data_IF_063121693425
#
_entry.id   IF_063121693425
#
_cell.length_a   1.000
_cell.length_b   1.000
_cell.length_c   1.000
_cell.angle_alpha   90.00
_cell.angle_beta   90.00
_cell.angle_gamma   90.00
#
_symmetry.space_group_name_H-M   'P 1'
#
loop_
_entity.id
_entity.type
_entity.pdbx_description
1 polymer ?
#
# COMPACT_ATOMS: atom_id res chain seq x y z
N UNK A 1 -20.16 12.79 16.06
CA UNK A 1 -20.45 11.50 14.38
C UNK A 1 -19.37 11.46 13.89
N UNK A 2 -18.42 12.26 13.62
CA UNK A 2 -17.25 12.23 12.93
C UNK A 2 -16.22 11.00 13.44
N UNK A 3 -16.10 10.79 14.77
CA UNK A 3 -15.24 9.80 15.32
C UNK A 3 -15.58 8.42 14.91
N UNK A 4 -16.89 7.52 14.45
CA UNK A 4 -17.01 6.68 13.92
C UNK A 4 -16.67 6.27 12.82
N UNK A 5 -16.69 7.88 11.29
CA UNK A 5 -16.36 7.62 10.45
C UNK A 5 -15.21 7.40 10.34
N UNK A 6 -13.83 8.35 10.68
CA UNK A 6 -12.20 8.65 10.49
C UNK A 6 -11.58 7.25 11.27
N UNK A 7 -12.46 6.40 12.69
CA UNK A 7 -12.33 5.12 12.98
C UNK A 7 -12.85 3.52 12.08
N UNK A 8 -13.73 3.69 11.19
CA UNK A 8 -14.03 2.74 10.07
C UNK A 8 -13.16 2.86 9.16
N UNK A 9 -13.05 4.21 8.79
CA UNK A 9 -12.15 4.61 7.68
C UNK A 9 -10.58 3.98 8.24
N UNK A 10 -9.51 3.90 9.43
CA UNK A 10 -8.60 3.41 9.54
C UNK A 10 -8.89 1.77 9.44
N UNK A 11 -9.80 1.01 10.27
CA UNK A 11 -9.96 -0.41 10.15
C UNK A 11 -9.74 -0.68 8.40
N UNK A 12 -10.34 -0.55 7.73
CA UNK A 12 -10.95 -0.18 5.96
C UNK A 12 -8.90 0.33 5.78
N UNK A 13 -8.41 0.89 5.80
CA UNK A 13 -6.87 1.45 5.78
C UNK A 13 -6.12 -0.03 6.48
N UNK A 14 -6.44 -0.28 7.63
CA UNK A 14 -5.62 -1.53 8.05
C UNK A 14 -5.78 -2.55 7.24
N UNK A 15 -6.64 -3.17 7.00
CA UNK A 15 -7.14 -4.53 5.96
C UNK A 15 -6.28 -4.24 5.14
N UNK A 16 -6.69 -3.36 4.18
CA UNK A 16 -5.89 -3.18 2.86
C UNK A 16 -4.54 -2.86 2.92
N UNK A 17 -3.64 -2.28 4.18
CA UNK A 17 -2.14 -2.24 4.19
C UNK A 17 -1.92 -4.20 4.57
N UNK A 18 -2.69 -4.71 5.41
CA UNK A 18 -2.07 -6.42 5.02
C UNK A 18 -2.27 -7.03 3.29
N UNK A 19 -3.18 -6.49 2.75
CA UNK A 19 -3.47 -6.51 1.37
C UNK A 19 -2.31 -6.10 0.17
N UNK A 20 -1.60 -4.63 0.76
CA UNK A 20 -0.57 -4.35 0.02
C UNK A 20 0.61 -5.53 -0.04
N UNK A 21 1.00 -5.85 1.47
CA UNK A 21 2.03 -6.50 1.56
C UNK A 21 1.40 -7.86 1.07
N UNK A 22 0.24 -7.98 0.89
CA UNK A 22 -0.13 -9.67 0.50
C UNK A 22 1.03 -9.52 -1.16
N UNK A 23 0.54 -8.24 -1.55
CA UNK A 23 0.56 -7.75 -3.42
C UNK A 23 2.32 -7.69 -3.38
N UNK A 24 2.58 -7.02 -2.54
CA UNK A 24 4.15 -7.49 -2.67
C UNK A 24 5.23 -8.48 -2.33
N UNK A 25 4.58 -9.49 -1.69
CA UNK A 25 5.22 -10.94 -1.81
C UNK A 25 4.72 -11.51 -3.20
N UNK A 26 3.60 -11.24 -3.63
CA UNK A 26 3.16 -12.37 -4.96
C UNK A 26 3.83 -11.28 -6.20
N UNK A 27 3.79 -10.25 -6.29
CA UNK A 27 4.71 -9.48 -7.63
C UNK A 27 6.24 -9.94 -7.70
N UNK A 28 6.32 -10.30 -6.70
CA UNK A 28 7.90 -10.73 -6.23
C UNK A 28 8.12 -12.75 -6.75
N UNK A 29 7.00 -13.42 -6.76
CA UNK A 29 7.36 -14.77 -6.80
C UNK A 29 6.36 -14.56 -8.73
N UNK A 30 4.89 -13.45 -8.84
CA UNK A 30 4.31 -13.61 -10.14
C UNK A 30 4.70 -13.26 -10.99
N UNK A 31 5.59 -13.79 -12.35
CA UNK A 31 5.54 -12.86 -13.55
C UNK A 31 4.58 -12.91 -14.69
N UNK A 32 3.64 -13.24 -14.34
CA UNK A 32 2.17 -12.85 -15.11
C UNK A 32 2.32 -11.30 -15.46
N UNK A 33 2.28 -10.61 -16.70
CA UNK A 33 2.18 -9.35 -16.52
C UNK A 33 0.44 -9.11 -16.21
N UNK A 34 -0.51 -9.56 -16.28
CA UNK A 34 -2.31 -9.14 -16.05
C UNK A 34 -2.27 -8.93 -14.24
N UNK A 35 -1.57 -9.89 -13.52
CA UNK A 35 -1.48 -10.37 -11.75
C UNK A 35 -0.69 -9.22 -11.71
N UNK A 36 0.62 -8.81 -12.43
CA UNK A 36 1.60 -7.21 -12.67
C UNK A 36 0.91 -6.33 -12.26
N UNK A 37 -0.26 -6.34 -13.00
CA UNK A 37 -0.97 -4.22 -13.39
C UNK A 37 -2.17 -4.41 -12.46
N UNK A 38 -2.36 -5.72 -11.93
CA UNK A 38 -3.53 -5.60 -10.90
C UNK A 38 -3.08 -5.31 -9.45
N UNK A 39 -2.07 -5.98 -9.32
CA UNK A 39 -1.27 -5.48 -8.15
C UNK A 39 -0.61 -3.87 -7.92
N UNK A 40 -0.35 -3.36 -9.10
CA UNK A 40 0.67 -2.28 -9.13
C UNK A 40 -1.28 -1.30 -9.20
N UNK A 41 -2.27 -1.69 -9.69
CA UNK A 41 -3.08 -0.84 -9.62
C UNK A 41 -4.14 -0.66 -8.28
N UNK A 42 -3.88 -2.03 -7.27
CA UNK A 42 -4.30 -1.95 -5.80
C UNK A 42 -3.36 -1.19 -4.94
N UNK A 43 -1.93 -1.08 -4.92
CA UNK A 43 -1.44 -0.87 -4.64
C UNK A 43 -1.39 0.59 -5.01
N UNK A 44 -1.66 1.62 -5.93
CA UNK A 44 -1.25 2.97 -6.56
C UNK A 44 -2.82 3.12 -5.42
N UNK A 45 -4.13 2.88 -5.35
CA UNK A 45 -5.14 3.18 -4.92
C UNK A 45 -5.05 3.18 -3.57
N UNK A 46 -4.00 1.97 -2.99
CA UNK A 46 -3.89 2.46 -1.70
C UNK A 46 -3.28 3.30 -0.99
N UNK A 47 -1.98 3.89 -2.06
CA UNK A 47 -1.41 4.77 -1.66
C UNK A 47 -2.00 6.05 -1.96
N UNK A 48 -2.78 6.42 -2.64
CA UNK A 48 -3.42 8.09 -2.57
C UNK A 48 -4.67 8.02 -1.36
N UNK A 49 -4.77 6.93 -0.77
CA UNK A 49 -5.69 6.56 0.29
C UNK A 49 -4.99 6.57 1.60
N UNK A 50 -3.64 6.13 1.90
CA UNK A 50 -2.71 6.58 2.43
C UNK A 50 -2.07 7.90 3.01
N UNK A 51 -2.07 8.44 1.46
CA UNK A 51 -1.50 9.86 1.93
C UNK A 51 -2.42 11.32 1.88
N UNK A 52 -3.94 10.87 2.54
CA UNK A 52 -4.53 11.39 3.00
C UNK A 52 -4.60 11.61 4.49
N UNK A 53 -4.86 10.69 4.92
CA UNK A 53 -4.40 10.54 6.16
C UNK A 53 -3.26 10.93 7.55
N UNK A 54 -3.31 11.49 8.66
CA UNK A 54 -2.44 11.78 9.31
C UNK A 54 -1.56 11.17 9.62
N UNK A 55 -0.56 11.44 10.20
CA UNK A 55 0.41 11.23 10.27
C UNK A 55 0.79 10.13 11.53
N UNK A 56 -0.23 10.59 12.14
CA UNK A 56 -0.65 9.54 13.83
C UNK A 56 -1.68 8.25 13.30
N UNK A 57 -2.07 8.55 11.89
CA UNK A 57 -3.20 7.47 11.94
C UNK A 57 -1.77 6.52 11.03
N UNK A 58 -1.13 7.22 9.61
CA UNK A 58 0.00 6.80 9.40
C UNK A 58 0.66 5.62 10.28
N UNK A 59 1.36 6.26 11.11
CA UNK A 59 1.98 5.64 12.68
C UNK A 59 1.38 4.13 13.03
N UNK A 60 0.07 4.18 12.89
CA UNK A 60 -1.08 3.51 13.60
C UNK A 60 -0.91 1.89 12.24
N UNK A 61 -1.06 2.27 11.01
CA UNK A 61 -0.76 1.50 10.34
C UNK A 61 0.62 0.63 10.04
N UNK A 62 1.48 1.75 10.20
CA UNK A 62 2.73 0.71 10.24
C UNK A 62 2.83 -0.34 11.68
N UNK A 63 2.44 0.13 13.05
CA UNK A 63 2.55 -0.85 13.89
C UNK A 63 1.97 -2.14 13.81
N UNK A 64 0.44 -2.13 12.86
CA UNK A 64 -0.07 -3.16 12.49
C UNK A 64 0.89 -3.94 11.30
N UNK A 65 1.57 -3.50 10.06
CA UNK A 65 1.06 -4.11 8.84
C UNK A 65 2.19 -4.21 8.65
N UNK A 66 3.36 -3.07 9.32
CA UNK A 66 5.13 -3.00 8.94
C UNK A 66 4.29 -1.57 7.41
N UNK A 67 3.62 -1.42 6.97
CA UNK A 67 3.43 -0.87 5.56
C UNK A 67 4.18 0.94 6.25
N UNK A 68 4.95 1.03 5.26
CA UNK A 68 5.29 2.53 4.58
C UNK A 68 5.84 3.11 3.55
N UNK A 69 5.01 4.26 2.78
CA UNK A 69 4.93 4.58 1.28
C UNK A 69 6.27 4.15 0.57
N UNK A 70 7.72 4.78 1.52
CA UNK A 70 9.06 4.89 1.37
C UNK A 70 8.91 3.36 0.39
N UNK A 71 8.91 2.38 1.10
CA UNK A 71 8.90 0.96 0.99
C UNK A 71 7.97 0.34 -0.58
N UNK A 72 6.92 0.69 -0.75
CA UNK A 72 6.13 1.10 -1.64
C UNK A 72 6.84 1.14 -2.77
N UNK A 73 6.91 2.85 -2.80
CA UNK A 73 7.71 3.64 -3.57
C UNK A 73 9.13 2.61 -4.67
N UNK A 74 9.52 2.61 -3.57
CA UNK A 74 11.05 2.12 -4.21
C UNK A 74 10.37 0.43 -4.69
N UNK A 75 9.35 -0.05 -3.97
CA UNK A 75 8.68 -1.57 -4.83
C UNK A 75 8.27 -1.10 -6.34
N UNK A 76 7.69 0.27 -6.41
CA UNK A 76 7.48 0.27 -8.16
C UNK A 76 8.48 0.80 -9.01
N UNK A 77 9.26 1.29 -8.19
CA UNK A 77 10.32 1.78 -9.13
C UNK A 77 10.98 1.14 -9.93
N UNK A 78 11.81 0.03 -8.74
CA UNK A 78 12.30 -1.25 -9.51
C UNK A 78 11.78 -1.63 -10.19
N UNK A 79 10.39 -2.16 -10.44
CA UNK A 79 9.33 -2.66 -11.58
C UNK A 79 9.19 -1.76 -12.84
N UNK A 80 9.04 -0.33 -12.43
CA UNK A 80 9.18 0.55 -13.61
C UNK A 80 10.23 0.69 -14.63
N UNK A 81 11.59 -0.30 -13.78
CA UNK A 81 13.05 -0.22 -14.20
C UNK A 81 13.45 1.13 -14.50
N UNK A 82 13.17 2.20 -13.61
CA UNK A 82 13.92 3.38 -13.14
C UNK A 82 14.69 3.62 -12.37
N UNK A 83 15.50 2.37 -11.77
CA UNK A 83 16.68 2.49 -11.04
C UNK A 83 17.98 1.92 -11.72
N UNK A 84 17.68 2.28 -13.17
CA UNK A 84 19.12 2.22 -13.70
C UNK A 84 18.97 3.13 -15.26
N UNK A 85 19.18 4.45 -15.29
CA UNK A 85 19.52 5.23 -15.93
C UNK A 85 20.47 6.52 -14.98
#
# INVERSE_FOLDING_TARGET
MERNQTENQLDDLLADSLQVENYLKQGRSCRRYTVQLGIEQGINAYLERYQLISPQLQFKVFLFSSFYGEKIKRFLDDRRGEQYV
#
